data_IF_586279680425
#
_entry.id   IF_586279680425
#
_cell.length_a   1.000
_cell.length_b   1.000
_cell.length_c   1.000
_cell.angle_alpha   90.00
_cell.angle_beta   90.00
_cell.angle_gamma   90.00
#
_symmetry.space_group_name_H-M   'P 1'
#
loop_
_entity.id
_entity.type
_entity.pdbx_description
1 polymer ?
#
# COMPACT_ATOMS: atom_id res chain seq x y z
N UNK A 1 36.53 50.86 -9.44
CA UNK A 1 35.01 50.31 -9.21
C UNK A 1 35.15 49.29 -10.19
N UNK A 2 36.00 47.98 -9.90
CA UNK A 2 35.90 46.85 -10.53
C UNK A 2 36.66 45.64 -9.54
N UNK A 3 36.51 45.99 -8.23
CA UNK A 3 37.29 44.84 -7.30
C UNK A 3 36.09 44.52 -6.19
N UNK A 4 35.28 44.72 -6.54
CA UNK A 4 34.22 44.62 -5.50
C UNK A 4 33.39 43.13 -5.82
N UNK A 5 33.22 42.69 -7.12
CA UNK A 5 32.51 41.78 -7.48
C UNK A 5 33.41 40.14 -7.73
N UNK A 6 34.64 40.21 -7.20
CA UNK A 6 35.20 38.89 -7.23
C UNK A 6 35.12 38.48 -5.86
N UNK A 7 34.93 38.77 -4.88
CA UNK A 7 34.90 38.32 -3.17
C UNK A 7 33.35 37.64 -3.06
N UNK A 8 32.21 38.21 -3.90
CA UNK A 8 30.94 37.30 -3.87
C UNK A 8 30.95 36.16 -4.22
N UNK A 9 31.28 36.11 -5.01
CA UNK A 9 30.98 35.02 -6.12
C UNK A 9 31.93 33.44 -5.08
N UNK A 10 33.05 33.76 -3.92
CA UNK A 10 33.18 32.34 -3.74
C UNK A 10 32.56 32.04 -2.52
N UNK A 11 32.11 32.71 -1.71
CA UNK A 11 31.08 31.81 -0.82
C UNK A 11 29.66 31.53 -1.26
N UNK A 12 29.21 31.49 -2.32
CA UNK A 12 28.14 30.78 -2.70
C UNK A 12 28.64 29.63 -3.84
N UNK A 13 29.92 29.06 -3.72
CA UNK A 13 30.08 27.97 -3.89
C UNK A 13 30.45 26.93 -2.91
N UNK A 14 30.45 27.15 -1.60
CA UNK A 14 30.75 26.45 -0.58
C UNK A 14 29.67 25.91 0.55
N UNK A 15 28.40 26.15 0.01
CA UNK A 15 26.82 25.49 0.10
C UNK A 15 26.18 24.51 -0.02
N UNK A 16 26.83 23.94 -0.73
CA UNK A 16 25.89 22.38 -1.13
C UNK A 16 27.12 21.40 -1.48
N UNK A 17 27.43 20.49 -0.43
CA UNK A 17 28.10 19.53 -0.28
C UNK A 17 27.48 18.43 0.79
N UNK A 18 26.35 18.95 1.24
CA UNK A 18 25.70 17.94 2.12
C UNK A 18 24.85 16.66 0.98
N UNK A 19 26.21 15.92 0.58
CA UNK A 19 25.82 14.32 0.26
C UNK A 19 25.06 13.83 1.39
N UNK A 20 23.74 13.74 1.77
CA UNK A 20 23.12 13.02 2.46
C UNK A 20 22.90 11.76 1.88
N UNK A 21 24.19 11.00 2.69
CA UNK A 21 24.66 9.57 2.69
C UNK A 21 23.87 8.72 3.20
N UNK A 22 22.60 8.47 2.31
CA UNK A 22 21.61 7.49 2.48
C UNK A 22 22.60 6.11 2.98
N UNK A 23 22.15 5.86 3.82
CA UNK A 23 23.25 4.88 5.13
C UNK A 23 22.49 3.70 4.24
N UNK A 24 22.83 3.08 3.40
CA UNK A 24 22.23 1.73 2.63
C UNK A 24 21.96 0.90 3.98
N UNK A 25 20.77 0.62 5.27
CA UNK A 25 20.43 -0.07 5.99
C UNK A 25 20.99 -1.81 5.79
N UNK A 26 21.90 -2.28 5.96
CA UNK A 26 21.98 -3.32 5.14
C UNK A 26 21.05 -4.32 5.67
N UNK A 27 20.02 -5.36 5.01
CA UNK A 27 19.08 -5.97 5.33
C UNK A 27 19.59 -6.79 6.51
N UNK A 28 18.70 -6.89 7.60
CA UNK A 28 19.18 -7.69 8.61
C UNK A 28 18.70 -8.97 7.96
N UNK A 29 19.74 -10.02 8.03
CA UNK A 29 19.69 -10.90 7.15
C UNK A 29 18.47 -11.80 8.07
N UNK A 30 17.49 -12.10 7.56
CA UNK A 30 16.26 -12.70 8.02
C UNK A 30 16.68 -13.77 9.09
N UNK A 31 16.28 -13.60 10.40
CA UNK A 31 16.79 -14.13 11.34
C UNK A 31 15.35 -15.17 11.61
N UNK A 32 15.52 -16.16 11.81
CA UNK A 32 14.25 -16.92 12.29
C UNK A 32 13.64 -16.81 13.77
N UNK A 33 14.21 -16.06 14.44
CA UNK A 33 13.42 -15.09 15.52
C UNK A 33 12.24 -13.97 14.85
N UNK A 34 13.21 -12.95 13.77
CA UNK A 34 12.44 -11.79 13.09
C UNK A 34 11.42 -12.94 12.43
N UNK A 35 10.76 -13.82 11.87
CA UNK A 35 10.06 -14.44 10.90
C UNK A 35 9.08 -15.18 12.20
N UNK A 36 9.54 -15.31 12.70
CA UNK A 36 8.53 -16.04 14.32
C UNK A 36 7.58 -14.98 14.40
N UNK A 37 8.27 -13.66 15.26
CA UNK A 37 7.96 -12.80 15.92
C UNK A 37 6.95 -12.09 14.93
N UNK A 38 7.04 -12.07 13.70
CA UNK A 38 6.52 -11.44 12.76
C UNK A 38 5.06 -12.46 12.59
N UNK A 39 5.04 -13.41 12.44
CA UNK A 39 4.21 -14.88 12.51
C UNK A 39 3.12 -14.36 13.88
N UNK A 40 3.62 -13.97 14.80
CA UNK A 40 3.33 -14.13 16.25
C UNK A 40 2.23 -12.73 16.22
N UNK A 41 2.59 -11.82 16.21
CA UNK A 41 2.23 -10.25 16.02
C UNK A 41 1.05 -10.71 14.81
N UNK A 42 0.91 -10.67 14.04
CA UNK A 42 0.14 -10.98 12.53
C UNK A 42 -1.44 -11.73 13.29
N UNK A 43 -0.30 -13.00 13.76
CA UNK A 43 -1.49 -13.77 14.04
C UNK A 43 -2.41 -12.88 14.92
N UNK A 44 -2.08 -12.62 16.24
CA UNK A 44 -2.80 -11.52 17.27
C UNK A 44 -3.47 -10.40 17.00
N UNK A 45 -2.81 -9.64 15.94
CA UNK A 45 -3.61 -8.88 15.60
C UNK A 45 -4.65 -9.15 14.60
N UNK A 46 -4.76 -10.11 13.76
CA UNK A 46 -5.79 -11.01 13.66
C UNK A 46 -6.83 -11.46 13.87
N UNK A 47 -6.37 -12.08 15.42
CA UNK A 47 -7.81 -12.07 16.50
C UNK A 47 -8.35 -10.95 17.01
N UNK A 48 -7.75 -10.11 17.41
CA UNK A 48 -8.16 -8.88 17.75
C UNK A 48 -8.75 -8.29 16.79
N UNK A 49 -8.59 -7.95 15.43
CA UNK A 49 -9.50 -7.47 14.50
C UNK A 49 -10.51 -8.09 13.87
N UNK A 50 -10.28 -9.70 14.33
CA UNK A 50 -11.77 -10.34 14.38
C UNK A 50 -12.28 -10.51 15.12
N UNK A 51 -12.21 -9.96 16.76
CA UNK A 51 -13.02 -9.27 17.49
C UNK A 51 -13.77 -8.47 17.55
N UNK A 52 -13.21 -7.44 16.94
CA UNK A 52 -13.49 -5.98 16.18
C UNK A 52 -14.56 -5.98 15.55
N UNK A 53 -14.48 -6.86 14.42
CA UNK A 53 -15.11 -6.87 13.38
C UNK A 53 -16.41 -7.29 13.62
N UNK A 54 -16.75 -8.65 14.70
CA UNK A 54 -17.34 -8.74 15.20
C UNK A 54 -18.97 -7.79 15.74
N UNK A 55 -18.05 -6.80 16.54
CA UNK A 55 -18.72 -5.64 17.58
C UNK A 55 -18.92 -4.74 16.36
N UNK A 56 -18.79 -4.32 15.13
CA UNK A 56 -19.19 -3.48 14.59
C UNK A 56 -18.06 -3.71 13.20
N UNK A 57 -18.99 -4.15 11.68
CA UNK A 57 -17.90 -3.77 10.54
C UNK A 57 -17.04 -2.79 10.25
N UNK A 58 -15.74 -3.27 10.19
CA UNK A 58 -14.70 -2.57 9.95
C UNK A 58 -14.93 -1.27 8.59
N UNK A 59 -16.02 -1.90 7.46
CA UNK A 59 -15.49 -1.10 6.78
C UNK A 59 -16.94 0.13 6.67
N UNK A 60 -17.24 0.00 8.08
CA UNK A 60 -17.89 1.24 8.78
C UNK A 60 -17.28 2.04 9.18
N UNK A 61 -15.87 2.13 9.68
CA UNK A 61 -15.14 3.02 10.35
C UNK A 61 -14.93 3.92 9.20
N UNK A 62 -14.67 5.39 9.93
CA UNK A 62 -14.28 6.57 9.50
C UNK A 62 -12.73 6.02 9.66
N UNK A 63 -11.78 7.09 8.51
CA UNK A 63 -10.43 7.17 8.27
C UNK A 63 -9.97 7.25 10.03
N UNK A 64 -10.36 7.98 10.64
CA UNK A 64 -9.80 8.11 12.06
C UNK A 64 -10.00 7.20 12.83
N UNK A 65 -11.49 6.79 12.81
CA UNK A 65 -11.91 5.33 13.69
C UNK A 65 -10.84 4.40 13.86
N UNK A 66 -10.96 4.14 12.06
CA UNK A 66 -9.89 2.95 12.10
C UNK A 66 -8.83 3.01 12.28
N UNK A 67 -7.78 4.25 12.18
CA UNK A 67 -6.40 4.61 13.05
C UNK A 67 -6.63 4.70 14.05
N UNK A 68 -7.49 4.78 14.69
CA UNK A 68 -7.49 4.96 16.34
C UNK A 68 -7.20 3.58 16.87
N UNK A 69 -8.05 2.58 16.05
CA UNK A 69 -8.15 1.08 16.27
C UNK A 69 -7.29 0.07 16.16
N UNK A 70 -6.79 0.77 14.86
CA UNK A 70 -5.28 0.17 14.43
C UNK A 70 -4.39 0.29 15.68
N UNK A 71 -3.66 1.15 15.82
CA UNK A 71 -2.96 1.86 16.76
C UNK A 71 -3.47 1.35 18.05
N UNK A 72 -4.59 0.82 18.52
CA UNK A 72 -4.94 0.22 19.95
C UNK A 72 -4.48 -0.87 19.93
N UNK A 73 -5.26 -2.00 18.65
CA UNK A 73 -4.82 -3.25 18.37
C UNK A 73 -2.70 -3.78 18.48
N UNK A 74 -2.42 -2.56 17.29
CA UNK A 74 -0.79 -2.48 17.40
C UNK A 74 0.17 -2.27 18.88
N UNK A 75 -0.55 -0.99 19.25
CA UNK A 75 0.08 -1.15 20.84
C UNK A 75 -0.43 -2.58 22.07
N UNK A 76 -1.62 -2.66 21.82
CA UNK A 76 -2.10 -4.30 22.59
C UNK A 76 -0.64 -4.94 22.29
N UNK A 77 -0.89 -5.61 20.96
CA UNK A 77 -0.53 -6.88 20.39
C UNK A 77 1.10 -6.57 20.76
N UNK A 78 1.65 -5.58 20.38
CA UNK A 78 3.14 -5.56 20.90
C UNK A 78 3.32 -5.48 22.36
N UNK A 79 2.58 -5.11 23.52
CA UNK A 79 2.37 -5.34 25.00
C UNK A 79 1.94 -6.96 25.19
N UNK A 80 1.23 -7.63 25.01
CA UNK A 80 2.07 -8.93 24.75
C UNK A 80 2.88 -9.60 24.16
N UNK A 81 3.47 -9.02 23.06
CA UNK A 81 4.86 -10.13 22.64
C UNK A 81 5.81 -9.14 23.40
N UNK A 82 6.35 -8.20 24.27
CA UNK A 82 7.30 -7.75 24.51
C UNK A 82 8.64 -8.29 24.92
N UNK A 83 8.40 -9.67 25.49
CA UNK A 83 9.50 -10.34 25.95
C UNK A 83 10.64 -11.18 24.30
N UNK A 84 9.34 -11.36 23.30
CA UNK A 84 9.84 -11.96 22.13
C UNK A 84 10.73 -11.24 21.12
N UNK A 85 10.26 -9.27 21.34
CA UNK A 85 10.97 -8.32 21.27
C UNK A 85 11.98 -7.77 21.98
N UNK A 86 11.81 -8.48 23.05
CA UNK A 86 13.23 -8.23 23.52
C UNK A 86 14.49 -9.02 23.22
N UNK A 87 13.90 -10.36 23.54
CA UNK A 87 15.16 -11.44 22.96
C UNK A 87 15.41 -10.85 21.68
N UNK A 88 14.55 -10.65 20.53
CA UNK A 88 15.20 -10.50 18.92
C UNK A 88 16.34 -9.32 19.12
N UNK A 89 15.70 -8.15 19.84
CA UNK A 89 17.10 -7.06 20.30
C UNK A 89 18.22 -7.37 21.04
N UNK A 90 17.92 -7.99 21.97
CA UNK A 90 19.53 -8.82 22.30
C UNK A 90 20.27 -9.56 21.45
N UNK A 91 19.07 -11.03 20.94
CA UNK A 91 20.19 -11.90 20.16
C UNK A 91 21.17 -10.84 18.91
N UNK A 92 20.31 -10.07 18.04
CA UNK A 92 20.97 -9.31 17.35
C UNK A 92 21.52 -8.00 17.36
N UNK A 93 21.87 -7.60 19.01
CA UNK A 93 22.66 -7.01 19.57
C UNK A 93 22.18 -5.00 18.90
N UNK A 94 20.76 -5.21 18.66
CA UNK A 94 20.25 -3.93 18.50
C UNK A 94 20.22 -2.87 19.25
N UNK A 95 21.42 -1.61 18.85
CA UNK A 95 21.30 -0.74 19.99
C UNK A 95 20.14 0.17 20.06
N UNK A 96 19.77 0.98 20.77
CA UNK A 96 18.54 2.03 21.00
C UNK A 96 18.33 2.91 20.08
N UNK A 97 19.19 3.59 19.20
CA UNK A 97 19.36 4.72 17.99
C UNK A 97 18.56 3.64 17.02
N UNK A 98 18.64 1.93 17.06
CA UNK A 98 18.03 1.47 15.56
C UNK A 98 16.61 0.67 16.17
N UNK A 99 15.73 0.99 17.10
CA UNK A 99 14.59 0.46 17.74
C UNK A 99 13.64 1.01 16.71
N UNK A 100 13.54 2.02 16.40
CA UNK A 100 12.46 2.84 15.28
C UNK A 100 12.52 2.04 13.88
N UNK A 101 13.90 1.93 13.58
CA UNK A 101 14.18 1.10 12.07
C UNK A 101 13.47 -0.35 12.09
N UNK A 102 13.82 -0.70 13.36
CA UNK A 102 13.57 -2.76 13.19
C UNK A 102 11.67 -2.41 13.56
N UNK A 103 11.78 -1.77 14.63
CA UNK A 103 9.84 -1.24 14.68
C UNK A 103 9.29 -1.31 13.35
N UNK A 104 9.52 -0.21 12.43
CA UNK A 104 9.34 0.11 11.21
C UNK A 104 9.27 -1.25 10.25
N UNK A 105 10.18 -1.80 10.28
CA UNK A 105 10.15 -3.50 9.43
C UNK A 105 9.63 -4.44 9.60
N UNK A 106 9.46 -4.71 11.24
CA UNK A 106 8.85 -5.76 11.68
C UNK A 106 7.12 -5.16 11.66
N UNK A 107 6.51 -4.16 11.82
CA UNK A 107 5.10 -3.71 11.35
C UNK A 107 4.67 -3.52 10.13
N UNK A 108 5.56 -3.62 9.59
CA UNK A 108 5.60 -3.26 7.75
C UNK A 108 5.38 -4.95 7.48
N UNK A 109 5.71 -5.92 7.87
CA UNK A 109 6.15 -7.33 7.39
C UNK A 109 5.01 -7.65 7.76
N UNK A 110 4.96 -7.69 9.38
CA UNK A 110 3.53 -8.10 10.07
C UNK A 110 2.15 -7.50 9.46
N UNK A 111 2.49 -6.24 9.36
CA UNK A 111 1.27 -5.62 8.55
C UNK A 111 0.74 -6.66 6.94
N UNK A 112 2.35 -6.85 6.22
CA UNK A 112 1.91 -7.45 4.83
C UNK A 112 1.37 -8.66 5.49
N UNK A 113 1.84 -9.50 6.37
CA UNK A 113 1.43 -10.82 6.66
C UNK A 113 0.06 -10.92 6.98
N UNK A 114 -0.10 -9.78 7.69
CA UNK A 114 -1.67 -9.78 7.90
C UNK A 114 -3.20 -9.56 7.54
N UNK A 115 -2.61 -8.73 5.89
CA UNK A 115 -3.35 -8.78 4.87
C UNK A 115 -3.55 -9.92 4.21
N UNK A 116 -2.51 -10.52 4.37
CA UNK A 116 -2.63 -12.04 3.32
C UNK A 116 -3.40 -13.17 3.95
N UNK A 117 -3.34 -13.33 5.31
CA UNK A 117 -3.92 -14.49 5.89
C UNK A 117 -4.90 -13.83 7.40
N UNK A 118 -5.45 -12.98 6.61
CA UNK A 118 -6.45 -12.12 7.77
C UNK A 118 -7.59 -11.50 7.09
N UNK A 119 -8.83 -12.14 6.28
CA UNK A 119 -9.64 -11.29 5.24
C UNK A 119 -9.90 -10.53 6.28
N UNK A 120 -10.46 -10.43 7.80
CA UNK A 120 -11.30 -9.11 8.38
C UNK A 120 -10.20 -8.39 8.40
N UNK A 121 -8.90 -7.88 8.09
CA UNK A 121 -8.16 -6.44 8.38
C UNK A 121 -7.70 -5.90 7.12
N UNK A 122 -8.55 -6.68 6.23
CA UNK A 122 -8.47 -5.88 4.43
C UNK A 122 -8.59 -4.72 4.47
N UNK A 123 -10.09 -4.80 4.95
CA UNK A 123 -10.82 -3.36 4.66
C UNK A 123 -9.80 -2.09 5.84
N UNK A 124 -10.01 -2.60 7.03
CA UNK A 124 -9.25 -1.56 7.86
C UNK A 124 -7.42 -1.25 7.25
N UNK A 125 -7.22 -2.43 6.88
CA UNK A 125 -6.04 -1.83 6.48
C UNK A 125 -5.06 -0.86 5.01
N UNK A 126 -6.25 -1.07 4.67
CA UNK A 126 -6.36 -1.12 2.81
C UNK A 126 -7.06 0.67 2.90
N UNK A 127 -7.73 0.97 3.73
CA UNK A 127 -8.53 2.15 4.31
C UNK A 127 -7.16 2.98 5.34
N UNK A 128 -6.51 2.36 5.39
CA UNK A 128 -5.19 3.19 6.28
C UNK A 128 -4.46 3.25 5.30
N UNK A 129 -3.77 2.46 4.57
CA UNK A 129 -2.79 2.74 3.09
C UNK A 129 -3.36 3.38 2.40
N UNK A 130 -4.86 3.86 2.15
CA UNK A 130 -5.15 4.83 1.48
C UNK A 130 -4.90 6.35 1.79
N UNK A 131 -5.78 6.44 3.22
CA UNK A 131 -6.17 7.72 3.79
C UNK A 131 -4.08 8.54 4.00
N UNK A 132 -3.32 7.66 4.24
CA UNK A 132 -1.87 7.78 4.29
C UNK A 132 -1.24 7.80 3.21
N UNK A 133 -1.69 7.89 1.83
CA UNK A 133 -0.99 7.92 0.83
C UNK A 133 -0.39 8.98 0.33
N UNK A 134 0.48 9.25 0.10
CA UNK A 134 1.43 11.08 0.14
C UNK A 134 0.52 11.56 -1.35
N UNK A 135 0.44 10.62 -2.33
CA UNK A 135 0.21 10.82 -3.48
C UNK A 135 -1.20 10.16 -4.43
N UNK A 136 -2.31 10.64 -2.92
CA UNK A 136 -3.58 9.99 -3.06
C UNK A 136 -4.23 11.51 -4.21
N UNK A 137 -5.06 10.60 -5.04
CA UNK A 137 -5.01 11.00 -6.47
C UNK A 137 -6.56 11.89 -6.09
N UNK A 138 -6.34 13.46 -6.78
CA UNK A 138 -7.60 13.86 -6.52
C UNK A 138 -8.78 13.45 -7.42
N UNK A 139 -9.80 13.18 -6.52
CA UNK A 139 -10.73 12.64 -7.71
C UNK A 139 -12.18 13.96 -7.53
N UNK A 140 -12.69 14.45 -8.59
CA UNK A 140 -13.36 15.96 -8.47
C UNK A 140 -15.11 15.02 -8.20
N UNK A 141 -16.10 15.67 -7.41
CA UNK A 141 -17.06 15.39 -7.70
C UNK A 141 -18.01 14.68 -8.72
N UNK A 142 -17.41 15.40 -9.51
CA UNK A 142 -18.21 15.36 -11.05
C UNK A 142 -17.12 13.91 -11.83
N UNK A 143 -16.29 14.14 -11.60
CA UNK A 143 -15.30 12.16 -12.03
C UNK A 143 -15.68 11.21 -11.48
N UNK A 144 -16.07 11.42 -10.32
CA UNK A 144 -16.89 10.26 -9.36
C UNK A 144 -17.44 9.51 -10.16
N UNK A 145 -18.67 9.64 -10.54
CA UNK A 145 -19.63 9.15 -11.25
C UNK A 145 -19.04 8.66 -12.55
N UNK A 146 -18.46 9.09 -13.13
CA UNK A 146 -18.18 8.64 -14.56
C UNK A 146 -17.07 7.26 -13.88
N UNK A 147 -16.00 7.58 -13.08
CA UNK A 147 -15.03 6.51 -12.73
C UNK A 147 -15.50 5.51 -12.20
N UNK A 148 -16.68 5.51 -11.36
CA UNK A 148 -17.24 4.81 -10.61
C UNK A 148 -18.21 3.59 -11.20
N UNK A 149 -18.53 3.60 -12.17
CA UNK A 149 -19.38 3.38 -13.21
C UNK A 149 -18.38 2.26 -14.04
N UNK A 150 -17.13 2.80 -14.57
CA UNK A 150 -16.03 2.48 -14.62
C UNK A 150 -15.51 0.88 -13.62
N UNK A 151 -15.52 1.40 -12.81
CA UNK A 151 -14.99 0.76 -11.85
C UNK A 151 -15.51 -0.40 -11.64
N UNK A 152 -17.11 -0.21 -11.18
CA UNK A 152 -17.71 -1.25 -10.77
C UNK A 152 -18.00 -2.31 -12.18
N UNK A 153 -17.77 -2.11 -13.58
CA UNK A 153 -17.16 -2.95 -14.43
C UNK A 153 -16.46 -3.67 -14.36
N UNK A 154 -15.13 -3.26 -14.27
CA UNK A 154 -14.17 -3.79 -13.94
C UNK A 154 -14.16 -4.47 -12.78
N UNK A 155 -14.61 -4.33 -11.49
CA UNK A 155 -14.59 -5.44 -10.32
C UNK A 155 -15.51 -6.46 -10.65
N UNK A 156 -16.83 -6.39 -11.45
CA UNK A 156 -17.58 -7.22 -11.91
C UNK A 156 -17.02 -8.61 -12.96
N UNK A 157 -15.95 -7.79 -14.29
CA UNK A 157 -15.66 -8.61 -14.56
C UNK A 157 -14.73 -9.61 -13.86
N UNK A 158 -13.47 -8.61 -12.67
CA UNK A 158 -13.16 -9.73 -11.70
C UNK A 158 -13.40 -10.66 -10.85
N UNK A 159 -14.74 -10.66 -10.45
CA UNK A 159 -15.64 -11.21 -9.73
C UNK A 159 -16.02 -12.44 -11.06
N UNK A 160 -15.96 -12.22 -11.92
CA UNK A 160 -16.35 -13.16 -13.26
C UNK A 160 -14.91 -14.06 -13.45
N UNK A 161 -14.26 -13.49 -13.50
CA UNK A 161 -12.92 -14.36 -14.11
C UNK A 161 -12.44 -14.97 -12.38
N UNK A 162 -12.63 -14.51 -11.23
CA UNK A 162 -12.68 -15.27 -10.21
C UNK A 162 -13.37 -16.61 -9.53
N UNK A 163 -14.65 -16.69 -10.51
CA UNK A 163 -15.48 -17.35 -10.31
C UNK A 163 -14.81 -18.91 -11.27
N UNK A 164 -14.38 -18.22 -11.90
CA UNK A 164 -13.87 -19.25 -13.09
C UNK A 164 -12.53 -19.96 -12.67
N UNK A 165 -11.63 -19.06 -12.06
CA UNK A 165 -10.50 -19.21 -11.42
C UNK A 165 -10.08 -18.61 -10.37
N UNK A 166 -10.05 -19.55 -9.18
CA UNK A 166 -9.66 -18.79 -7.99
C UNK A 166 -8.80 -18.01 -8.01
N UNK A 167 -8.35 -16.50 -7.99
CA UNK A 167 -7.08 -15.44 -8.67
C UNK A 167 -5.82 -16.30 -7.68
N UNK A 168 -6.07 -16.58 -6.20
CA UNK A 168 -5.00 -17.02 -5.16
C UNK A 168 -4.07 -18.29 -5.83
N UNK A 169 -4.50 -19.49 -7.08
CA UNK A 169 -4.35 -20.51 -7.38
C UNK A 169 -3.61 -19.84 -8.62
N UNK A 170 -3.52 -18.80 -9.57
CA UNK A 170 -3.39 -18.41 -10.62
C UNK A 170 -1.52 -17.49 -10.47
N UNK A 171 -0.94 -17.68 -11.24
CA UNK A 171 0.17 -17.05 -11.37
C UNK A 171 0.49 -15.66 -11.14
N UNK A 172 1.22 -14.64 -10.71
CA UNK A 172 1.43 -13.53 -10.69
C UNK A 172 1.32 -12.67 -11.75
N UNK A 173 1.49 -13.61 -12.89
CA UNK A 173 1.32 -12.95 -14.64
C UNK A 173 0.59 -13.02 -14.93
N UNK A 174 0.02 -14.11 -14.75
CA UNK A 174 -2.14 -14.51 -14.97
C UNK A 174 -2.79 -13.00 -14.42
N UNK A 175 -2.43 -13.19 -13.12
CA UNK A 175 -3.60 -12.07 -12.36
C UNK A 175 -3.14 -10.57 -13.01
N UNK A 176 -2.32 -10.40 -13.54
CA UNK A 176 -1.82 -9.12 -14.24
C UNK A 176 -2.71 -8.96 -15.65
N UNK A 177 -2.39 -10.10 -16.00
CA UNK A 177 -3.24 -9.98 -17.17
C UNK A 177 -4.64 -10.30 -17.51
N UNK A 178 -5.12 -10.83 -16.47
CA UNK A 178 -6.80 -10.93 -16.06
C UNK A 178 -7.31 -9.30 -15.88
N UNK A 179 -6.42 -8.86 -14.85
CA UNK A 179 -6.65 -7.13 -14.17
C UNK A 179 -6.50 -5.89 -15.41
N UNK A 180 -5.19 -6.22 -16.46
CA UNK A 180 -4.90 -5.70 -18.00
C UNK A 180 -6.25 -5.81 -18.34
N UNK A 181 -7.04 -6.88 -18.74
CA UNK A 181 -8.08 -7.17 -19.60
C UNK A 181 -9.44 -6.84 -19.55
N UNK A 182 -9.57 -6.71 -18.10
CA UNK A 182 -11.33 -6.62 -17.33
C UNK A 182 -11.02 -4.71 -17.85
N UNK A 183 -9.88 -4.27 -17.32
CA UNK A 183 -9.65 -2.66 -16.96
C UNK A 183 -10.01 -2.43 -18.82
N UNK A 184 -9.18 -2.88 -19.90
CA UNK A 184 -9.26 -2.37 -21.51
C UNK A 184 -10.33 -2.51 -22.00
N UNK A 185 -11.55 -3.85 -20.98
CA UNK A 185 -12.66 -4.34 -21.74
C UNK A 185 -13.63 -3.69 -20.92
N UNK A 186 -13.52 -3.00 -19.83
CA UNK A 186 -14.22 -1.88 -18.81
C UNK A 186 -13.92 -0.20 -20.21
N UNK A 187 -12.84 -0.17 -19.87
CA UNK A 187 -12.39 1.22 -21.21
C UNK A 187 -12.89 1.50 -22.21
N UNK A 188 -12.99 0.43 -23.30
CA UNK A 188 -13.47 0.31 -24.11
C UNK A 188 -15.19 0.13 -23.73
N UNK A 189 -15.61 -0.27 -23.03
CA UNK A 189 -16.93 -0.07 -23.07
C UNK A 189 -17.70 1.21 -22.76
N UNK A 190 -16.98 1.76 -22.00
CA UNK A 190 -17.25 3.03 -21.41
C UNK A 190 -16.32 4.45 -22.30
N UNK A 191 -15.93 4.10 -23.27
CA UNK A 191 -14.68 4.83 -24.23
C UNK A 191 -15.72 6.35 -24.38
N UNK A 192 -16.40 6.45 -24.95
CA UNK A 192 -17.73 7.42 -24.46
C UNK A 192 -17.62 8.32 -24.14
N UNK A 193 -17.97 7.99 -22.65
CA UNK A 193 -18.26 8.66 -21.48
C UNK A 193 -16.83 9.46 -20.98
N UNK A 194 -15.91 8.17 -20.60
CA UNK A 194 -15.02 8.73 -20.62
C UNK A 194 -14.30 9.92 -21.74
N UNK A 195 -14.41 10.12 -22.99
CA UNK A 195 -14.04 10.84 -23.74
C UNK A 195 -14.78 12.18 -23.69
N UNK A 196 -16.23 12.03 -23.43
CA UNK A 196 -16.94 13.46 -23.43
C UNK A 196 -16.06 13.95 -21.76
N UNK A 197 -16.29 13.54 -20.76
CA UNK A 197 -15.79 13.88 -19.56
C UNK A 197 -14.34 14.54 -20.04
N UNK A 198 -13.51 13.90 -19.86
CA UNK A 198 -12.11 14.09 -20.21
C UNK A 198 -11.04 14.63 -21.36
N UNK A 199 -12.28 14.70 -22.62
CA UNK A 199 -11.78 14.61 -23.91
C UNK A 199 -11.03 13.74 -24.37
N UNK A 200 -11.14 13.27 -26.23
CA UNK A 200 -10.36 12.09 -26.78
C UNK A 200 -8.67 12.04 -26.51
N UNK A 201 -8.29 13.37 -26.99
CA UNK A 201 -6.86 13.16 -26.72
C UNK A 201 -6.07 12.73 -25.36
N UNK A 202 -7.12 12.87 -24.39
CA UNK A 202 -6.58 12.25 -23.27
C UNK A 202 -6.61 11.15 -22.91
N UNK A 203 -7.55 10.42 -23.86
CA UNK A 203 -7.94 9.33 -23.40
C UNK A 203 -7.09 8.29 -24.04
N UNK A 204 -6.55 8.95 -25.33
CA UNK A 204 -5.44 8.62 -26.51
C UNK A 204 -4.31 8.70 -25.61
N UNK A 205 -3.86 9.71 -24.64
CA UNK A 205 -2.20 10.11 -24.11
C UNK A 205 -2.57 8.41 -23.27
N UNK A 206 -1.08 7.47 -23.64
CA UNK A 206 -0.85 6.61 -22.42
C UNK A 206 -0.27 7.07 -21.35
N UNK A 207 0.21 8.95 -20.86
CA UNK A 207 0.86 8.78 -20.12
C UNK A 207 -0.63 9.78 -18.74
N UNK A 208 -1.55 10.30 -19.74
CA UNK A 208 -2.83 10.71 -19.17
C UNK A 208 -3.41 9.17 -18.68
N UNK A 209 -3.71 8.56 -19.47
CA UNK A 209 -4.11 7.64 -18.97
C UNK A 209 -3.88 6.55 -18.07
N UNK A 210 -2.31 6.70 -17.92
CA UNK A 210 -1.91 6.17 -16.43
C UNK A 210 -2.21 6.92 -14.88
N UNK A 211 -2.40 8.55 -15.12
CA UNK A 211 -3.24 8.76 -14.13
C UNK A 211 -4.41 8.54 -13.72
N UNK A 212 -5.31 8.73 -14.97
CA UNK A 212 -6.77 7.95 -15.04
C UNK A 212 -6.89 6.95 -14.00
N UNK A 213 -5.62 5.64 -14.20
CA UNK A 213 -5.16 4.38 -13.75
C UNK A 213 -5.53 4.13 -12.77
N UNK A 214 -4.58 5.52 -11.67
CA UNK A 214 -4.19 5.92 -10.72
C UNK A 214 -5.44 5.91 -9.86
N UNK A 215 -6.57 6.97 -10.57
CA UNK A 215 -7.87 7.45 -9.94
C UNK A 215 -8.61 5.76 -9.88
N UNK A 216 -8.98 5.02 -11.01
CA UNK A 216 -9.33 3.93 -10.96
C UNK A 216 -9.27 2.99 -9.64
N UNK A 217 -7.94 2.81 -9.81
CA UNK A 217 -7.18 2.07 -8.75
C UNK A 217 -7.88 2.30 -7.37
N UNK A 218 -7.37 4.06 -7.26
CA UNK A 218 -8.21 4.51 -5.83
C UNK A 218 -9.24 4.23 -5.53
N UNK A 219 -10.48 3.81 -6.42
CA UNK A 219 -11.66 3.34 -6.11
C UNK A 219 -12.12 2.44 -6.02
N UNK A 220 -11.22 1.54 -6.79
CA UNK A 220 -11.50 -0.34 -7.06
C UNK A 220 -10.86 -0.14 -5.70
N UNK A 221 -9.73 0.26 -4.79
CA UNK A 221 -9.53 0.21 -3.53
C UNK A 221 -10.61 0.36 -2.65
N UNK A 222 -11.94 0.76 -2.43
CA UNK A 222 -12.66 1.17 -1.85
C UNK A 222 -14.08 0.16 -2.12
N UNK A 223 -14.18 0.05 -3.42
CA UNK A 223 -15.50 -0.95 -4.00
C UNK A 223 -14.72 -2.60 -3.77
N UNK A 224 -13.78 -2.81 -4.60
CA UNK A 224 -13.45 -4.43 -4.39
C UNK A 224 -12.21 -4.42 -4.31
N UNK A 225 -11.81 -4.07 -2.66
CA UNK A 225 -10.43 -4.31 -2.74
C UNK A 225 -9.87 -5.59 -2.68
N UNK A 226 -9.87 -6.69 -2.42
CA UNK A 226 -9.69 -8.01 -2.47
C UNK A 226 -8.68 -8.18 -3.60
N UNK A 227 -9.62 -7.92 -4.77
CA UNK A 227 -8.68 -7.80 -5.51
C UNK A 227 -7.32 -6.94 -5.78
N UNK A 228 -7.42 -6.07 -5.73
CA UNK A 228 -5.80 -5.15 -5.23
C UNK A 228 -4.90 -5.55 -4.67
N UNK A 229 -5.52 -6.05 -3.12
CA UNK A 229 -4.98 -6.90 -2.01
C UNK A 229 -4.20 -7.42 -3.04
N UNK A 230 -4.41 -8.36 -3.82
CA UNK A 230 -3.94 -10.00 -4.20
C UNK A 230 -2.48 -9.23 -5.03
N UNK A 231 -2.90 -8.36 -6.09
CA UNK A 231 -2.14 -7.80 -7.22
C UNK A 231 -1.40 -6.55 -5.91
N UNK A 232 -0.66 -6.54 -5.03
CA UNK A 232 -0.47 -5.46 -4.29
C UNK A 232 0.92 -6.89 -3.51
N UNK A 233 0.29 -7.36 -3.25
CA UNK A 233 1.34 -9.68 -2.63
C UNK A 233 1.91 -9.77 -3.67
N UNK A 234 1.74 -9.72 -4.78
CA UNK A 234 2.36 -10.24 -5.36
C UNK A 234 3.96 -9.45 -6.07
N UNK A 235 3.76 -7.70 -6.73
CA UNK A 235 4.59 -7.12 -6.97
C UNK A 235 5.61 -7.05 -5.16
N UNK A 236 5.61 -7.32 -4.31
CA UNK A 236 6.39 -7.64 -3.05
C UNK A 236 7.16 -8.48 -3.37
N UNK A 237 6.88 -10.17 -4.06
CA UNK A 237 7.53 -11.07 -4.07
C UNK A 237 8.43 -11.18 -5.28
N UNK A 238 8.30 -10.36 -6.54
CA UNK A 238 9.05 -10.13 -7.28
C UNK A 238 10.15 -9.55 -7.17
N UNK A 239 10.47 -8.40 -6.13
CA UNK A 239 10.88 -7.51 -5.92
C UNK A 239 12.29 -8.36 -5.05
N UNK A 240 11.78 -9.23 -4.31
CA UNK A 240 12.63 -10.12 -3.50
C UNK A 240 13.40 -11.23 -4.03
N UNK A 241 13.46 -11.60 -5.49
CA UNK A 241 14.54 -12.30 -5.77
C UNK A 241 15.19 -11.82 -7.09
N UNK A 242 15.74 -10.29 -7.07
CA UNK A 242 16.82 -9.65 -7.22
C UNK A 242 17.65 -9.47 -6.53
#
# INVERSE_FOLDING_TARGET
>A
MKKLYTSLLFILLLSFQFEARATKIKAIADTLGQARLVKSLSATMCSKIEEEEKKRPLKTLTPEEGKTLFIQIVTATMSEHTDQLSSLMTTNKIGKGKMNAVGEVLGREATMRLMKTCPASQPLVMQLGLSEAKNKPTITPEEKPVLTVLVDDICNRLDTEQAKATFAQLTPSARLEIMQQCMQGAILKHLEELSIFYGIKTVQSSSEMEKIGVKIAFIMAEQCPNHLTKMGLDSNESKGKK
#
